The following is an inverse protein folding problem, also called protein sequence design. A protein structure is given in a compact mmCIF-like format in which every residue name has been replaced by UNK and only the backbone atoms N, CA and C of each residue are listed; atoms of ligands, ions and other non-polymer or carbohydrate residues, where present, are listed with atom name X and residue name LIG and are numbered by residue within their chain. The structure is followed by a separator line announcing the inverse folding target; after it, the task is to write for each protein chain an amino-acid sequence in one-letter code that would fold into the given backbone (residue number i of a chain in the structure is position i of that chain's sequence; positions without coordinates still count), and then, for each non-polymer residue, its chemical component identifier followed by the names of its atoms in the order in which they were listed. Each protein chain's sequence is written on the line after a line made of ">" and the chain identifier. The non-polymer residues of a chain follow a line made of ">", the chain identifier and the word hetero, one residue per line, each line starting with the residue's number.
data_IF_653206349368
#
_entry.id   IF_653206349368
#
_cell.length_a   1.000
_cell.length_b   1.000
_cell.length_c   1.000
_cell.angle_alpha   90.00
_cell.angle_beta   90.00
_cell.angle_gamma   90.00
#
_symmetry.space_group_name_H-M   'P 1'
#
loop_
_entity.id
_entity.type
_entity.pdbx_description
1 polymer ?
#
# COMPACT_ATOMS: atom_id res chain seq x y z
N UNK A 1 -5.47 7.25 -24.09
CA UNK A 1 -4.86 6.83 -25.59
C UNK A 1 -3.84 5.93 -24.85
N UNK A 2 -3.63 4.51 -25.50
CA UNK A 2 -2.91 3.63 -24.36
C UNK A 2 -1.46 4.15 -25.59
N UNK A 3 -0.09 3.78 -24.28
CA UNK A 3 0.89 4.07 -24.65
C UNK A 3 1.91 3.25 -25.07
N UNK A 4 1.38 1.95 -25.09
CA UNK A 4 1.82 0.77 -25.72
C UNK A 4 0.56 -0.14 -25.83
N UNK A 5 0.73 -0.52 -27.06
CA UNK A 5 -0.39 -1.68 -28.04
C UNK A 5 0.04 -3.12 -27.56
N UNK A 6 -1.22 -4.14 -27.78
CA UNK A 6 -1.11 -5.28 -26.98
C UNK A 6 0.22 -6.07 -27.17
N UNK A 7 0.49 -6.09 -28.60
CA UNK A 7 1.34 -6.78 -29.33
C UNK A 7 3.04 -6.19 -28.70
N UNK A 8 3.31 -4.87 -28.23
CA UNK A 8 4.64 -4.16 -27.94
C UNK A 8 4.36 -4.96 -26.08
N UNK A 9 2.95 -5.10 -25.54
CA UNK A 9 3.24 -5.26 -23.92
C UNK A 9 3.39 -7.24 -23.91
N UNK A 10 2.79 -7.69 -25.16
CA UNK A 10 3.50 -8.64 -24.97
C UNK A 10 4.07 -9.59 -25.37
N UNK A 11 5.28 -8.57 -26.06
CA UNK A 11 6.55 -8.45 -26.73
C UNK A 11 7.68 -8.40 -25.34
N UNK A 12 7.39 -7.41 -24.76
CA UNK A 12 8.28 -7.54 -23.55
C UNK A 12 7.76 -8.28 -22.34
N UNK A 13 6.84 -9.13 -22.08
CA UNK A 13 6.59 -9.99 -21.85
C UNK A 13 5.41 -9.20 -19.85
N UNK A 14 5.33 -7.78 -20.58
CA UNK A 14 4.60 -6.80 -19.06
C UNK A 14 3.74 -8.23 -18.45
N UNK A 15 2.67 -8.58 -18.80
CA UNK A 15 1.72 -9.24 -18.02
C UNK A 15 2.60 -10.08 -16.58
N UNK A 16 3.15 -10.47 -17.16
CA UNK A 16 4.66 -11.77 -16.32
C UNK A 16 4.96 -11.37 -15.21
N UNK A 17 6.10 -10.03 -15.77
CA UNK A 17 6.49 -9.16 -14.95
C UNK A 17 5.59 -8.69 -13.82
N UNK A 18 4.53 -8.07 -13.95
CA UNK A 18 3.18 -7.73 -13.27
C UNK A 18 2.83 -9.11 -12.20
N UNK A 19 3.12 -10.29 -12.74
CA UNK A 19 2.64 -11.03 -11.81
C UNK A 19 4.11 -11.49 -10.75
N UNK A 20 5.22 -11.16 -11.81
CA UNK A 20 6.09 -11.15 -10.17
C UNK A 20 6.29 -10.32 -9.11
N UNK A 21 6.28 -9.60 -9.80
CA UNK A 21 5.84 -8.11 -8.77
C UNK A 21 4.65 -8.47 -7.91
N UNK A 22 3.94 -8.61 -8.36
CA UNK A 22 2.26 -9.16 -7.46
C UNK A 22 2.54 -10.36 -6.26
N UNK A 23 3.62 -11.49 -6.83
CA UNK A 23 3.91 -12.09 -6.24
C UNK A 23 4.85 -11.81 -4.75
N UNK A 24 5.61 -10.66 -4.80
CA UNK A 24 6.33 -9.83 -3.45
C UNK A 24 5.26 -8.67 -2.90
N UNK A 25 4.27 -8.87 -3.01
CA UNK A 25 3.19 -7.98 -2.46
C UNK A 25 3.19 -8.31 -1.10
N UNK A 26 2.99 -7.56 -0.25
CA UNK A 26 3.05 -8.30 1.31
C UNK A 26 1.54 -7.42 1.88
N UNK A 27 0.54 -7.11 1.05
CA UNK A 27 -1.14 -7.02 1.46
C UNK A 27 -1.67 -7.54 0.41
N UNK A 28 -3.14 -7.58 -0.08
CA UNK A 28 -4.15 -7.69 -1.16
C UNK A 28 -4.22 -6.28 -1.73
N UNK A 29 -4.23 -4.73 -1.10
CA UNK A 29 -4.23 -3.54 -1.34
C UNK A 29 -2.90 -3.64 -2.27
N UNK A 30 -1.86 -4.13 -2.12
CA UNK A 30 -0.99 -3.96 -2.65
C UNK A 30 -0.46 -4.73 -4.40
N UNK A 31 -1.66 -5.83 -4.34
CA UNK A 31 -1.64 -6.57 -5.41
C UNK A 31 -3.30 -5.98 -6.50
N UNK A 32 -3.54 -5.28 -5.73
CA UNK A 32 -4.91 -4.46 -6.27
C UNK A 32 -3.93 -3.39 -7.20
N UNK A 33 -3.09 -2.84 -6.47
CA UNK A 33 -2.31 -1.48 -6.89
C UNK A 33 -1.26 -2.04 -8.28
N UNK A 34 -0.90 -3.12 -8.04
CA UNK A 34 -0.01 -3.94 -9.42
C UNK A 34 -0.83 -3.96 -10.48
N UNK A 35 -2.25 -4.74 -10.18
CA UNK A 35 -3.05 -5.04 -11.09
C UNK A 35 -4.11 -3.81 -11.99
N UNK A 36 -3.94 -2.73 -10.87
CA UNK A 36 -4.58 -1.27 -11.47
C UNK A 36 -3.48 -0.81 -12.25
N UNK A 37 -1.91 -0.81 -12.37
CA UNK A 37 -0.85 -0.33 -12.40
C UNK A 37 -1.21 -0.60 -14.33
N UNK A 38 -0.97 0.86 -15.23
CA UNK A 38 -0.92 1.09 -16.63
C UNK A 38 0.68 2.21 -16.89
N UNK A 39 1.03 1.62 -18.52
CA UNK A 39 2.43 2.12 -18.18
C UNK A 39 1.98 4.09 -18.34
N UNK A 40 2.79 4.57 -18.11
CA UNK A 40 3.09 6.35 -17.40
C UNK A 40 3.85 6.34 -18.55
N UNK A 41 3.51 7.91 -19.56
CA UNK A 41 4.56 8.95 -20.30
C UNK A 41 4.51 9.93 -19.84
N UNK A 42 4.17 10.01 -18.84
CA UNK A 42 4.49 12.05 -18.29
C UNK A 42 5.52 11.54 -17.66
N UNK A 43 6.95 12.03 -18.24
CA UNK A 43 8.23 12.08 -17.81
C UNK A 43 8.51 12.08 -16.54
N UNK A 44 8.07 13.67 -15.78
CA UNK A 44 7.72 14.47 -14.24
C UNK A 44 7.42 12.78 -13.57
N UNK A 45 6.06 12.32 -14.12
CA UNK A 45 5.86 10.89 -12.82
C UNK A 45 6.45 9.99 -13.46
N UNK A 46 7.25 9.53 -14.07
CA UNK A 46 8.45 8.58 -14.41
C UNK A 46 9.52 8.45 -13.40
N UNK A 47 10.48 9.79 -13.48
CA UNK A 47 10.99 10.11 -12.91
C UNK A 47 10.86 10.16 -11.08
N UNK A 48 9.87 11.04 -10.83
CA UNK A 48 9.44 10.28 -9.29
C UNK A 48 9.12 9.00 -9.30
N UNK A 49 8.48 8.47 -9.72
CA UNK A 49 8.00 6.99 -9.08
C UNK A 49 9.20 6.06 -9.11
N UNK A 50 9.90 6.23 -9.80
CA UNK A 50 11.72 5.68 -10.00
C UNK A 50 12.33 6.47 -8.73
N UNK A 51 12.58 7.41 -8.34
CA UNK A 51 13.18 7.89 -7.46
C UNK A 51 12.62 7.74 -5.99
N UNK A 52 10.95 7.01 -5.44
CA UNK A 52 10.33 6.33 -4.88
C UNK A 52 10.49 5.02 -4.79
N UNK A 53 10.84 4.50 -5.99
CA UNK A 53 11.75 2.66 -5.53
C UNK A 53 12.48 2.88 -5.20
N UNK A 54 13.72 3.97 -5.71
CA UNK A 54 14.79 3.71 -5.26
C UNK A 54 15.33 3.89 -3.67
N UNK A 55 14.57 4.64 -3.44
CA UNK A 55 14.35 4.75 -2.16
C UNK A 55 14.23 3.76 -1.08
N UNK A 56 12.73 3.08 -1.31
CA UNK A 56 12.37 1.71 -1.04
C UNK A 56 13.54 0.50 -1.13
N UNK A 57 14.25 0.69 -2.21
CA UNK A 57 15.55 -0.39 -2.56
C UNK A 57 16.93 0.10 -1.48
N UNK A 58 16.67 1.43 -1.19
CA UNK A 58 18.21 1.72 -0.24
C UNK A 58 17.51 1.54 1.57
N UNK A 59 16.38 1.44 1.41
CA UNK A 59 15.78 1.19 2.97
C UNK A 59 16.16 -0.35 3.23
N UNK A 60 15.62 -0.87 1.60
CA UNK A 60 16.08 -2.73 1.96
C UNK A 60 17.11 -2.80 2.23
N UNK A 61 18.01 -2.66 1.53
CA UNK A 61 19.45 -2.36 1.53
C UNK A 61 20.47 -2.28 3.06
N UNK A 62 19.32 -1.10 3.43
CA UNK A 62 20.16 -0.88 5.21
C UNK A 62 19.67 -1.39 5.98
N UNK A 63 19.07 -3.37 5.87
CA UNK A 63 18.86 -4.65 6.45
C UNK A 63 17.55 -4.63 7.25
N UNK A 64 16.71 -3.15 6.99
CA UNK A 64 15.02 -3.19 7.73
C UNK A 64 14.49 -3.55 6.85
N UNK A 65 13.67 -3.98 7.36
CA UNK A 65 11.92 -4.42 6.76
C UNK A 65 11.05 -3.61 7.42
N UNK A 66 9.53 -3.57 6.07
CA UNK A 66 8.32 -3.74 6.79
C UNK A 66 7.34 -4.65 5.93
N UNK A 67 6.51 -4.63 6.69
CA UNK A 67 5.10 -5.16 5.57
C UNK A 67 3.87 -4.95 6.51
N UNK A 68 2.85 -4.66 5.10
CA UNK A 68 1.47 -4.07 5.45
C UNK A 68 0.68 -5.60 5.53
N UNK A 69 1.45 -6.70 5.79
CA UNK A 69 0.63 -7.62 6.14
C UNK A 69 -0.56 -7.56 7.43
N UNK A 70 -1.48 -7.73 7.42
CA UNK A 70 -2.65 -7.97 8.31
C UNK A 70 -3.69 -6.19 7.55
N UNK A 71 -3.02 -5.43 7.00
CA UNK A 71 -3.93 -4.16 6.28
C UNK A 71 -4.84 -4.86 5.75
N UNK A 72 -6.15 -4.83 5.34
CA UNK A 72 -7.21 -5.15 4.24
C UNK A 72 -7.87 -3.94 3.87
N UNK A 73 -8.77 -4.53 2.82
CA UNK A 73 -9.49 -2.91 2.37
C UNK A 73 -10.99 -3.23 3.11
N UNK A 74 -10.95 -2.10 4.05
CA UNK A 74 -12.01 -1.70 5.11
C UNK A 74 -13.21 -1.25 3.89
N UNK A 75 -13.06 -0.94 2.29
CA UNK A 75 -14.32 -0.08 2.14
C UNK A 75 -15.91 -0.71 1.87
N UNK A 76 -15.81 -1.77 1.87
CA UNK A 76 -16.58 -2.93 1.96
C UNK A 76 -17.59 -2.50 3.19
N UNK A 77 -16.37 -2.81 4.28
CA UNK A 77 -17.22 -2.65 5.93
C UNK A 77 -17.12 -1.25 6.35
N UNK A 78 -17.00 -0.18 5.58
CA UNK A 78 -17.36 1.46 6.06
C UNK A 78 -18.30 1.58 5.52
N UNK A 79 -18.65 1.28 4.13
CA UNK A 79 -19.92 1.68 3.36
C UNK A 79 -21.47 1.04 3.81
N UNK A 80 -21.11 0.01 4.23
CA UNK A 80 -22.04 -1.14 5.10
C UNK A 80 -22.24 -0.31 6.14
N UNK A 81 -21.94 -0.21 7.08
CA UNK A 81 -21.76 0.93 8.71
C UNK A 81 -22.29 2.18 8.30
N UNK A 82 -21.90 3.19 7.20
CA UNK A 82 -22.70 4.21 6.54
C UNK A 82 -24.11 3.89 6.08
N UNK A 83 -23.95 2.90 5.77
CA UNK A 83 -25.42 2.49 5.21
C UNK A 83 -26.88 2.20 6.86
N UNK A 84 -26.20 2.05 7.84
CA UNK A 84 -26.26 2.02 8.47
C UNK A 84 -26.97 0.47 9.03
N UNK A 85 -26.43 -0.31 8.10
CA UNK A 85 -25.73 -1.96 8.59
C UNK A 85 -25.46 -1.70 9.95
N UNK A 86 -25.81 -3.40 10.58
CA UNK A 86 -24.77 -3.60 11.73
C UNK A 86 -23.76 -4.29 11.49
N UNK A 87 -22.65 -3.91 12.07
CA UNK A 87 -21.58 -4.61 12.52
C UNK A 87 -21.38 -5.71 13.65
N UNK A 88 -21.09 -7.14 13.38
CA UNK A 88 -20.76 -7.66 14.35
C UNK A 88 -19.25 -7.80 14.80
N UNK A 89 -18.97 -8.39 16.12
CA UNK A 89 -17.34 -8.74 16.82
C UNK A 89 -16.63 -9.22 15.81
N UNK A 90 -16.70 -10.04 14.88
CA UNK A 90 -15.74 -10.27 13.91
C UNK A 90 -15.23 -9.01 12.65
N UNK A 91 -16.43 -8.34 12.25
CA UNK A 91 -15.99 -6.99 11.79
C UNK A 91 -14.81 -6.29 12.03
N UNK A 92 -15.04 -6.26 13.05
CA UNK A 92 -14.12 -5.11 13.96
C UNK A 92 -12.42 -5.91 13.85
N UNK A 93 -12.23 -7.01 13.56
CA UNK A 93 -11.10 -7.77 13.39
C UNK A 93 -10.00 -7.56 12.22
N UNK A 94 -10.58 -6.92 11.28
CA UNK A 94 -9.76 -6.43 10.01
C UNK A 94 -9.72 -5.41 10.31
N UNK A 95 -10.54 -4.52 10.77
CA UNK A 95 -10.32 -3.05 11.09
C UNK A 95 -9.03 -2.67 12.44
N UNK A 96 -8.93 -3.20 13.13
CA UNK A 96 -7.96 -3.94 14.26
C UNK A 96 -6.71 -4.00 13.52
N UNK A 97 -6.58 -5.11 12.74
CA UNK A 97 -5.25 -5.28 11.74
C UNK A 97 -4.52 -4.44 10.85
N UNK A 98 -5.88 -3.78 10.81
CA UNK A 98 -5.61 -2.86 9.79
C UNK A 98 -4.85 -1.53 10.43
N UNK A 99 -5.32 -1.09 11.54
CA UNK A 99 -4.85 -0.09 12.21
C UNK A 99 -3.17 -0.86 12.53
N UNK A 100 -3.39 -1.97 13.51
CA UNK A 100 -2.13 -2.27 13.99
C UNK A 100 -0.82 -2.48 12.71
N UNK A 101 -1.09 -2.62 11.99
CA UNK A 101 -0.10 -3.04 10.32
C UNK A 101 0.46 -1.57 10.53
N UNK A 102 -0.54 -0.27 9.99
CA UNK A 102 -0.59 1.23 9.56
C UNK A 102 0.67 1.81 10.69
N UNK A 103 -0.09 0.91 12.24
CA UNK A 103 1.04 2.58 13.07
C UNK A 103 2.27 1.44 13.18
N UNK A 104 2.16 0.04 12.72
CA UNK A 104 3.56 -0.65 12.88
C UNK A 104 4.59 0.11 11.80
N UNK A 105 3.84 0.25 10.50
CA UNK A 105 4.62 1.18 9.29
C UNK A 105 5.09 2.20 9.56
N UNK A 106 4.23 3.07 9.96
CA UNK A 106 4.64 4.49 10.27
C UNK A 106 5.63 4.55 11.25
N UNK A 107 5.97 4.15 12.46
CA UNK A 107 6.41 3.88 13.15
C UNK A 107 8.23 3.53 12.63
N UNK A 108 8.27 3.18 11.54
CA UNK A 108 9.35 2.64 11.10
C UNK A 108 10.06 4.33 10.04
N UNK A 109 9.70 4.96 10.11
CA UNK A 109 10.12 6.04 8.96
C UNK A 109 10.49 7.49 9.92
N UNK A 110 11.56 8.28 9.54
CA UNK A 110 11.37 9.46 10.22
C UNK A 110 11.92 10.18 9.06
N UNK A 111 11.42 11.50 9.13
CA UNK A 111 10.74 12.49 7.69
C UNK A 111 12.90 12.76 7.21
N UNK A 112 14.01 12.67 7.91
CA UNK A 112 14.78 12.91 7.39
C UNK A 112 15.92 11.94 6.10
N UNK A 113 15.16 11.19 6.34
CA UNK A 113 16.73 9.54 6.10
C UNK A 113 15.86 9.32 4.81
N UNK A 114 14.23 9.01 4.84
CA UNK A 114 13.75 8.52 3.30
C UNK A 114 12.16 9.23 3.38
N UNK A 115 12.76 10.70 2.47
CA UNK A 115 11.73 11.83 2.09
C UNK A 115 10.21 11.41 1.82
N UNK A 116 10.44 10.51 0.90
CA UNK A 116 9.11 9.48 -0.15
C UNK A 116 8.33 8.90 0.75
N UNK A 117 9.25 7.76 1.67
CA UNK A 117 8.71 6.57 2.13
C UNK A 117 7.84 7.12 3.59
N UNK A 118 8.76 8.37 3.97
CA UNK A 118 8.21 9.01 5.28
C UNK A 118 7.09 10.09 5.49
N UNK A 119 6.93 10.25 3.88
CA UNK A 119 5.53 11.26 3.16
C UNK A 119 4.54 10.21 3.02
N UNK A 120 4.50 9.05 2.50
CA UNK A 120 3.36 7.70 2.81
C UNK A 120 3.14 7.50 4.30
N UNK A 121 4.18 7.43 4.83
CA UNK A 121 3.92 6.83 6.41
C UNK A 121 2.88 7.74 7.07
N UNK A 122 3.37 8.80 6.89
CA UNK A 122 2.75 10.55 7.37
C UNK A 122 0.98 10.23 7.09
N UNK A 123 0.91 9.80 5.86
CA UNK A 123 -0.70 9.54 5.35
C UNK A 123 -1.53 8.33 6.02
N UNK A 124 -0.66 7.37 6.78
CA UNK A 124 -1.20 6.38 7.75
C UNK A 124 -2.01 7.24 8.99
N UNK A 125 -3.17 6.27 9.16
CA UNK A 125 -3.65 6.46 10.47
C UNK A 125 -2.77 6.54 11.75
N UNK A 126 -2.97 8.01 12.41
CA UNK A 126 -2.03 7.87 13.85
C UNK A 126 -3.23 7.79 14.98
N UNK A 127 -4.76 7.65 14.71
CA UNK A 127 -5.94 7.38 15.63
C UNK A 127 -6.30 6.51 16.34
N UNK A 128 -5.53 5.36 15.88
CA UNK A 128 -5.28 4.00 16.58
C UNK A 128 -5.47 4.26 18.23
N UNK A 129 -4.68 5.34 18.55
CA UNK A 129 -4.49 5.12 20.19
C UNK A 129 -5.70 5.46 21.07
N UNK A 130 -6.57 6.29 20.50
CA UNK A 130 -7.55 6.51 21.00
C UNK A 130 -8.42 5.72 21.11
N UNK A 131 -8.90 4.55 19.66
CA UNK A 131 -9.64 3.56 19.41
C UNK A 131 -9.07 2.86 20.76
N UNK A 132 -7.88 2.45 21.16
CA UNK A 132 -7.21 1.51 21.82
C UNK A 132 -8.11 1.74 23.49
N UNK A 133 -7.43 3.26 23.40
CA UNK A 133 -8.01 3.62 24.96
C UNK A 133 -9.43 3.49 24.86
N UNK A 134 -10.13 3.65 23.99
CA UNK A 134 -11.78 2.93 24.09
C UNK A 134 -12.19 2.15 24.31
N UNK A 135 -11.63 1.11 24.32
CA UNK A 135 -12.22 -0.47 23.93
C UNK A 135 -11.32 -1.16 25.50
N UNK A 136 -10.70 -0.49 26.03
CA UNK A 136 -10.13 -1.27 27.61
C UNK A 136 -11.29 -0.85 28.67
#
# INVERSE_FOLDING_TARGET
>A
MSIADEKALRDLEYLKLMGIVSSHCSSPLGVEAIDSLVAISDRAVIERTIAEVGEAIAFLESGRRFSLGGASDLAPLLERAKGGGALDGEDFLPVIRTIEATRRVRGLFSADEFPALSSYAGRLTGGGREIEEGIR
#
